data_IF_754198693263
#
_entry.id   IF_754198693263
#
_cell.length_a   1.000
_cell.length_b   1.000
_cell.length_c   1.000
_cell.angle_alpha   90.00
_cell.angle_beta   90.00
_cell.angle_gamma   90.00
#
_symmetry.space_group_name_H-M   'P 1'
#
loop_
_entity.id
_entity.type
_entity.pdbx_description
1 polymer ?
#
# COMPACT_ATOMS: atom_id res chain seq x y z
N UNK A 1 19.82 -2.56 14.78
CA UNK A 1 20.23 -1.03 14.72
C UNK A 1 19.18 0.09 15.86
N UNK A 2 19.79 0.77 16.31
CA UNK A 2 18.69 1.95 16.83
C UNK A 2 18.28 2.81 15.92
N UNK A 3 17.31 2.51 15.56
CA UNK A 3 16.06 3.41 14.85
C UNK A 3 15.76 4.55 15.58
N UNK A 4 16.09 5.41 15.27
CA UNK A 4 15.80 6.66 16.13
C UNK A 4 14.40 7.54 15.47
N UNK A 5 14.01 8.11 16.59
CA UNK A 5 12.35 8.79 15.70
C UNK A 5 12.53 10.10 16.64
N UNK A 6 12.39 10.90 15.88
CA UNK A 6 12.97 12.74 16.42
C UNK A 6 11.46 13.22 15.76
N UNK A 7 10.23 13.75 16.78
CA UNK A 7 8.89 14.00 16.36
C UNK A 7 9.18 15.87 16.64
N UNK A 8 8.82 16.81 15.93
CA UNK A 8 8.49 18.10 15.79
C UNK A 8 6.98 18.70 15.58
N UNK A 9 6.71 19.69 15.96
CA UNK A 9 5.73 20.21 15.60
C UNK A 9 5.02 20.70 14.56
N UNK A 10 5.86 20.99 13.82
CA UNK A 10 5.75 22.24 12.42
C UNK A 10 6.75 21.43 11.39
N UNK A 11 7.18 21.61 10.04
CA UNK A 11 7.86 21.71 8.74
C UNK A 11 9.00 22.12 9.44
N UNK A 12 9.45 23.23 9.52
CA UNK A 12 10.03 24.48 9.95
C UNK A 12 10.53 23.75 11.12
N UNK A 13 10.47 23.45 12.27
CA UNK A 13 10.96 22.65 13.22
C UNK A 13 11.78 21.66 12.60
N UNK A 14 11.37 20.88 11.97
CA UNK A 14 11.61 19.94 11.43
C UNK A 14 13.03 19.56 11.00
N UNK A 15 12.93 21.34 9.58
CA UNK A 15 14.18 21.61 8.74
C UNK A 15 15.01 22.13 9.87
N UNK A 16 14.92 22.73 10.83
CA UNK A 16 15.68 23.22 11.43
C UNK A 16 16.38 21.91 13.06
N UNK A 17 15.80 21.44 12.91
CA UNK A 17 16.46 20.18 13.83
C UNK A 17 17.59 19.06 12.78
N UNK A 18 16.62 18.74 11.43
CA UNK A 18 17.32 18.27 10.43
C UNK A 18 18.87 19.00 10.29
N UNK A 19 18.98 20.30 9.90
CA UNK A 19 20.01 21.25 9.64
C UNK A 19 21.34 20.99 10.81
N UNK A 20 20.83 21.08 12.37
CA UNK A 20 21.69 20.75 13.22
C UNK A 20 22.23 19.33 12.86
N UNK A 21 21.13 18.53 13.26
CA UNK A 21 21.84 17.48 12.80
C UNK A 21 22.72 17.03 11.57
N UNK A 22 22.47 17.33 10.60
CA UNK A 22 23.62 17.49 9.34
C UNK A 22 24.46 18.61 9.53
N UNK A 23 24.86 19.40 10.05
CA UNK A 23 25.91 19.92 10.57
C UNK A 23 26.93 19.29 11.03
N UNK A 24 26.62 19.12 12.35
CA UNK A 24 27.28 18.33 13.43
C UNK A 24 28.01 16.75 12.75
N UNK A 25 27.38 16.31 11.64
CA UNK A 25 27.50 15.09 10.84
C UNK A 25 28.60 15.16 10.05
N UNK A 26 28.18 16.39 9.17
CA UNK A 26 29.28 17.20 8.56
C UNK A 26 30.84 17.98 9.10
N UNK A 27 30.97 18.01 10.28
CA UNK A 27 31.57 18.64 10.73
C UNK A 27 32.56 17.28 11.31
N UNK A 28 31.97 16.19 11.66
CA UNK A 28 32.65 15.22 12.07
C UNK A 28 33.25 14.02 10.90
N UNK A 29 32.46 13.81 9.91
CA UNK A 29 32.97 13.46 8.72
C UNK A 29 34.28 14.02 7.92
N UNK A 30 34.16 15.01 8.30
CA UNK A 30 35.09 16.41 7.92
C UNK A 30 36.87 16.12 8.85
N UNK A 31 36.14 15.81 9.99
CA UNK A 31 37.38 15.47 10.84
C UNK A 31 37.74 14.05 11.04
N UNK A 32 37.39 12.97 10.99
CA UNK A 32 37.38 11.64 10.48
C UNK A 32 38.19 11.48 8.99
N UNK A 33 37.59 12.25 8.33
CA UNK A 33 38.24 11.87 6.27
C UNK A 33 38.45 12.87 5.62
N UNK A 34 38.31 13.85 6.08
CA UNK A 34 38.27 15.25 5.03
C UNK A 34 37.85 15.39 4.31
N UNK A 35 36.36 14.55 4.18
CA UNK A 35 34.92 15.11 3.53
C UNK A 35 33.59 14.46 4.12
N UNK A 36 32.30 15.53 3.38
CA UNK A 36 31.39 14.81 3.38
C UNK A 36 30.14 14.51 2.57
N UNK A 37 30.49 13.24 2.09
CA UNK A 37 29.58 13.12 0.63
C UNK A 37 27.95 13.00 1.49
N UNK A 38 27.33 13.74 0.81
CA UNK A 38 25.95 13.56 1.31
C UNK A 38 24.94 13.39 0.06
N UNK A 39 23.86 12.60 0.05
CA UNK A 39 22.89 12.57 -0.98
C UNK A 39 21.42 13.06 -0.67
N UNK A 40 20.79 13.77 -1.92
CA UNK A 40 19.90 14.33 -1.75
C UNK A 40 18.60 13.94 -2.23
N UNK A 41 17.37 14.18 -2.07
CA UNK A 41 15.78 13.75 -2.21
C UNK A 41 15.00 14.85 -2.91
N UNK A 42 15.53 16.21 -2.59
CA UNK A 42 15.05 17.65 -2.36
C UNK A 42 15.34 18.02 -1.10
N UNK A 43 15.58 19.54 -0.96
CA UNK A 43 15.75 20.17 0.10
C UNK A 43 15.59 21.71 0.60
N UNK A 44 15.01 21.96 1.29
CA UNK A 44 14.95 23.33 1.58
C UNK A 44 15.63 23.94 2.88
N UNK A 45 16.56 25.17 2.71
CA UNK A 45 17.59 25.26 3.53
C UNK A 45 17.36 25.67 5.18
N UNK A 46 18.30 25.02 5.80
CA UNK A 46 18.99 26.48 6.39
C UNK A 46 20.50 26.14 7.24
N UNK A 47 20.92 27.09 7.40
CA UNK A 47 22.27 27.35 8.20
C UNK A 47 23.62 27.71 7.50
N UNK A 48 24.29 28.84 7.31
CA UNK A 48 25.14 28.94 6.21
C UNK A 48 26.55 29.32 7.06
N UNK A 49 26.27 29.50 8.41
CA UNK A 49 27.40 30.12 9.24
C UNK A 49 28.72 29.07 9.75
N UNK A 50 28.23 27.92 10.12
CA UNK A 50 29.25 27.01 10.85
C UNK A 50 30.01 25.65 9.93
N UNK A 51 29.17 25.87 8.38
CA UNK A 51 29.84 24.54 8.13
C UNK A 51 30.77 24.82 6.99
N UNK A 52 32.14 23.85 6.53
CA UNK A 52 32.85 23.69 5.79
C UNK A 52 32.44 23.39 4.52
N UNK A 53 31.92 24.04 3.56
CA UNK A 53 31.34 23.93 2.46
C UNK A 53 32.18 23.25 1.04
N UNK A 54 33.44 23.90 1.37
CA UNK A 54 34.67 23.11 0.27
C UNK A 54 34.64 21.86 0.50
N UNK A 55 34.39 20.79 1.35
CA UNK A 55 34.91 19.71 2.00
C UNK A 55 33.34 18.61 1.38
N UNK A 56 31.98 19.65 1.07
CA UNK A 56 31.06 18.89 1.13
C UNK A 56 31.19 18.52 -0.27
N UNK A 57 30.33 16.93 -0.40
CA UNK A 57 30.21 16.03 -1.81
C UNK A 57 28.87 15.75 -1.89
N UNK A 58 28.16 16.41 -2.93
CA UNK A 58 26.46 16.27 -2.87
C UNK A 58 26.17 15.39 -4.60
N UNK A 59 25.37 14.23 -3.94
CA UNK A 59 25.00 13.44 -4.86
C UNK A 59 23.33 13.31 -4.63
N UNK A 60 22.66 12.98 -5.79
CA UNK A 60 21.13 12.62 -5.57
C UNK A 60 20.59 11.19 -5.72
N UNK A 61 19.92 10.72 -4.94
CA UNK A 61 18.80 9.16 -4.79
C UNK A 61 18.42 9.12 -5.84
N UNK A 62 17.84 9.57 -6.49
CA UNK A 62 16.72 9.42 -7.78
C UNK A 62 16.86 10.96 -8.60
N UNK A 63 16.53 10.75 -10.20
CA UNK A 63 16.33 11.95 -10.93
C UNK A 63 15.19 11.69 -11.65
N UNK A 64 14.80 12.85 -12.13
CA UNK A 64 13.80 13.05 -13.31
C UNK A 64 14.24 13.10 -14.64
N UNK A 65 14.27 11.87 -15.52
CA UNK A 65 15.03 12.07 -16.82
C UNK A 65 14.45 13.64 -17.50
N UNK A 66 14.87 14.48 -17.22
CA UNK A 66 14.40 15.92 -17.96
C UNK A 66 15.53 16.83 -17.56
N UNK A 67 16.21 17.83 -18.51
CA UNK A 67 16.99 19.06 -18.39
C UNK A 67 17.06 19.40 -16.93
N UNK A 68 17.87 19.81 -16.78
CA UNK A 68 18.47 20.26 -15.23
C UNK A 68 17.70 21.24 -15.30
N UNK A 69 17.43 22.22 -15.76
CA UNK A 69 16.49 23.43 -15.72
C UNK A 69 14.95 23.63 -15.84
N UNK A 70 14.58 21.87 -15.47
CA UNK A 70 13.11 21.79 -15.79
C UNK A 70 12.42 22.11 -14.80
N UNK A 71 11.47 22.38 -14.22
CA UNK A 71 10.92 22.40 -13.07
C UNK A 71 10.37 21.10 -12.34
N UNK A 72 10.40 19.76 -13.19
CA UNK A 72 10.49 18.62 -12.18
C UNK A 72 11.55 17.86 -12.37
N UNK A 73 12.71 18.77 -11.99
CA UNK A 73 14.31 18.10 -11.94
C UNK A 73 14.28 18.36 -10.44
N UNK A 74 14.47 17.19 -9.79
CA UNK A 74 15.78 17.49 -8.15
C UNK A 74 16.98 18.10 -8.27
N UNK A 75 17.36 18.28 -9.16
CA UNK A 75 19.19 19.48 -9.52
C UNK A 75 18.23 20.42 -9.14
N UNK A 76 17.25 21.28 -10.22
CA UNK A 76 16.44 22.33 -10.35
C UNK A 76 16.38 22.57 -8.67
N UNK A 77 15.74 21.65 -8.13
CA UNK A 77 15.18 22.35 -7.10
C UNK A 77 15.91 22.50 -5.56
N UNK A 78 17.12 21.51 -5.54
CA UNK A 78 18.37 21.53 -4.50
C UNK A 78 18.72 22.87 -5.06
N UNK A 79 19.19 23.17 -6.40
CA UNK A 79 20.03 24.65 -6.90
C UNK A 79 19.15 25.47 -6.49
N UNK A 80 17.57 25.97 -6.72
CA UNK A 80 17.17 27.04 -6.09
C UNK A 80 16.93 26.78 -4.82
N UNK A 81 16.52 25.96 -4.13
CA UNK A 81 16.56 25.98 -2.77
C UNK A 81 17.89 26.08 -1.50
N UNK A 82 18.91 26.04 -2.09
CA UNK A 82 19.69 25.33 -1.38
C UNK A 82 21.41 25.61 -2.19
N UNK A 83 21.74 24.94 -2.91
CA UNK A 83 23.15 24.67 -3.71
C UNK A 83 23.60 26.43 -4.31
N UNK A 84 22.84 27.25 -4.72
CA UNK A 84 22.73 28.38 -4.95
C UNK A 84 23.19 29.37 -4.16
N UNK A 85 23.09 29.20 -2.96
CA UNK A 85 22.94 29.97 -1.46
C UNK A 85 24.23 29.64 -0.49
N UNK A 86 25.18 28.36 -1.51
CA UNK A 86 25.91 28.01 -0.16
C UNK A 86 27.68 28.05 -1.27
N UNK A 87 29.12 28.21 -0.89
CA UNK A 87 30.06 28.44 -1.62
C UNK A 87 30.51 26.68 -1.89
N UNK A 88 29.40 25.92 -1.60
CA UNK A 88 29.90 24.58 -2.30
C UNK A 88 30.66 24.83 -4.01
N UNK A 89 31.80 24.13 -3.88
CA UNK A 89 32.59 24.20 -5.36
C UNK A 89 31.65 23.27 -6.67
N UNK A 90 31.41 23.50 -7.51
CA UNK A 90 30.60 22.89 -8.70
C UNK A 90 31.32 21.45 -9.12
N UNK A 91 33.14 21.40 -8.71
CA UNK A 91 33.81 20.15 -8.73
C UNK A 91 32.69 19.06 -7.21
N UNK A 92 32.54 19.52 -6.82
CA UNK A 92 32.16 18.91 -5.71
C UNK A 92 30.48 18.07 -5.96
N UNK A 93 29.71 18.97 -6.79
CA UNK A 93 28.14 18.64 -7.04
C UNK A 93 28.12 17.74 -8.39
N UNK A 94 27.61 16.41 -8.15
CA UNK A 94 27.37 15.19 -9.38
C UNK A 94 26.25 15.57 -9.52
N UNK A 95 25.35 16.16 -10.20
CA UNK A 95 24.33 15.70 -10.74
C UNK A 95 24.34 14.64 -11.97
N UNK A 96 22.90 13.66 -11.59
CA UNK A 96 22.42 12.84 -13.03
C UNK A 96 22.82 13.55 -14.14
N UNK A 97 23.53 13.09 -15.21
CA UNK A 97 23.81 13.63 -16.53
C UNK A 97 22.81 13.89 -17.52
N UNK A 98 22.01 15.08 -18.32
CA UNK A 98 20.71 14.85 -18.77
C UNK A 98 21.44 14.27 -20.70
N UNK A 99 20.24 14.88 -21.12
CA UNK A 99 20.48 14.61 -22.45
C UNK A 99 20.91 12.98 -22.81
N UNK A 100 20.46 12.20 -21.68
CA UNK A 100 20.77 10.55 -21.58
C UNK A 100 19.03 9.78 -21.87
N UNK A 101 18.92 8.60 -22.16
CA UNK A 101 18.36 7.76 -21.67
C UNK A 101 18.42 7.70 -20.76
N UNK A 102 16.95 6.70 -19.82
CA UNK A 102 17.09 6.54 -18.53
C UNK A 102 18.12 4.99 -18.17
N UNK A 103 18.60 4.45 -19.29
CA UNK A 103 19.09 3.22 -19.06
C UNK A 103 20.48 3.62 -19.13
N UNK A 104 20.67 4.72 -20.43
CA UNK A 104 22.41 5.71 -20.11
C UNK A 104 22.55 6.07 -19.29
N UNK A 105 21.64 6.81 -18.55
CA UNK A 105 21.54 7.86 -17.52
C UNK A 105 22.45 7.06 -16.11
N UNK A 106 21.53 6.10 -16.09
CA UNK A 106 21.71 5.13 -14.88
C UNK A 106 23.14 3.94 -15.04
N UNK A 107 23.75 3.90 -16.72
CA UNK A 107 24.87 3.40 -16.33
C UNK A 107 25.87 4.31 -15.89
N UNK A 108 25.96 5.62 -16.52
CA UNK A 108 26.70 6.72 -16.51
C UNK A 108 26.71 6.86 -15.24
N UNK A 109 25.81 7.34 -14.33
CA UNK A 109 26.05 7.77 -13.28
C UNK A 109 26.29 6.38 -11.72
N UNK A 110 25.83 4.92 -12.33
CA UNK A 110 26.86 3.92 -11.34
C UNK A 110 28.37 4.01 -11.64
N UNK A 111 28.72 4.32 -13.25
CA UNK A 111 29.95 4.17 -13.42
C UNK A 111 30.50 5.48 -12.87
N UNK A 112 30.29 6.83 -13.15
CA UNK A 112 30.80 7.77 -12.29
C UNK A 112 31.12 7.52 -10.39
N UNK A 113 30.08 7.25 -9.93
CA UNK A 113 30.39 6.40 -8.63
C UNK A 113 31.07 5.56 -8.33
N UNK A 114 30.93 4.35 -9.34
CA UNK A 114 32.56 3.88 -9.07
C UNK A 114 33.75 4.12 -9.26
N UNK A 115 34.07 5.02 -10.19
CA UNK A 115 35.52 5.92 -10.41
C UNK A 115 35.85 7.04 -9.08
N UNK A 116 34.55 7.32 -8.32
CA UNK A 116 34.98 7.92 -7.19
C UNK A 116 35.51 6.93 -6.23
N UNK A 117 35.19 6.14 -5.88
CA UNK A 117 35.70 4.71 -5.20
C UNK A 117 36.66 4.32 -5.44
N UNK A 118 37.10 4.27 -6.94
CA UNK A 118 38.30 3.96 -6.99
C UNK A 118 39.51 4.48 -7.25
N UNK A 119 39.28 6.20 -7.40
CA UNK A 119 40.00 7.18 -6.70
C UNK A 119 40.14 7.91 -5.49
N UNK A 120 39.15 6.71 -4.62
CA UNK A 120 39.27 7.03 -3.24
C UNK A 120 38.46 8.19 -3.05
N UNK A 121 37.86 9.14 -3.62
CA UNK A 121 36.99 10.13 -3.52
C UNK A 121 35.64 10.12 -2.28
N UNK A 122 35.45 8.68 -2.78
CA UNK A 122 33.80 8.07 -2.40
C UNK A 122 34.84 7.10 -1.07
N UNK A 123 33.88 6.14 -0.08
CA UNK A 123 34.55 5.14 0.97
C UNK A 123 33.77 3.84 0.26
N UNK A 124 33.92 2.74 0.53
CA UNK A 124 33.47 1.33 -0.04
C UNK A 124 32.85 0.85 0.94
N UNK A 125 31.55 0.34 0.92
CA UNK A 125 31.07 -0.43 1.89
C UNK A 125 31.89 -1.62 2.02
N UNK A 126 32.72 -2.43 3.22
CA UNK A 126 32.70 -3.74 3.49
C UNK A 126 31.90 -4.68 3.56
N UNK A 127 30.55 -4.19 3.79
CA UNK A 127 29.83 -5.33 3.54
C UNK A 127 28.77 -5.22 2.14
N UNK A 128 28.88 -4.38 1.54
CA UNK A 128 28.17 -4.79 0.24
C UNK A 128 29.42 -4.19 -0.79
N UNK A 129 30.37 -4.11 -0.78
CA UNK A 129 31.06 -3.30 -1.61
C UNK A 129 30.78 -2.01 -2.89
N UNK A 130 29.49 -1.54 -2.29
CA UNK A 130 28.95 -0.46 -3.19
C UNK A 130 29.61 0.61 -2.40
N UNK A 131 29.12 2.47 -3.19
CA UNK A 131 29.62 3.53 -2.38
C UNK A 131 29.38 3.40 -0.96
N UNK A 132 30.02 3.96 0.03
CA UNK A 132 29.11 4.52 1.12
C UNK A 132 29.68 5.35 1.29
N UNK A 133 28.25 6.24 1.65
CA UNK A 133 28.23 7.71 1.96
C UNK A 133 28.34 8.06 3.11
N UNK A 134 28.04 8.87 3.59
CA UNK A 134 27.73 9.87 4.91
C UNK A 134 26.97 10.19 5.64
N UNK A 135 25.95 10.47 4.35
CA UNK A 135 24.45 10.73 5.22
C UNK A 135 23.45 10.74 3.66
N UNK A 136 22.41 9.83 3.99
CA UNK A 136 21.43 9.90 2.95
C UNK A 136 20.12 10.87 2.78
N UNK A 137 19.78 12.10 2.63
CA UNK A 137 18.56 12.33 2.84
C UNK A 137 17.03 12.15 2.47
N UNK A 138 16.16 10.89 2.81
CA UNK A 138 15.44 10.22 1.95
C UNK A 138 14.27 10.65 2.50
N UNK A 139 13.09 11.39 1.38
CA UNK A 139 12.06 11.28 1.62
C UNK A 139 10.98 10.24 1.57
N UNK A 140 9.93 10.44 1.42
CA UNK A 140 9.07 9.12 1.80
C UNK A 140 7.44 9.40 0.72
N UNK A 141 7.15 8.75 -0.11
CA UNK A 141 6.12 8.79 -0.69
C UNK A 141 4.77 8.50 -0.26
N UNK A 142 3.76 9.18 0.04
CA UNK A 142 2.59 8.62 0.45
C UNK A 142 1.86 7.09 0.28
N UNK A 143 2.82 6.35 -0.54
CA UNK A 143 2.68 5.03 -1.05
C UNK A 143 3.79 4.21 -0.21
N UNK A 144 4.63 4.95 0.61
CA UNK A 144 5.92 4.30 1.48
C UNK A 144 7.14 4.07 0.50
N UNK A 145 7.10 4.58 -0.81
CA UNK A 145 8.23 4.38 -1.89
C UNK A 145 9.24 5.27 -0.96
N UNK A 146 10.29 5.15 -2.20
CA UNK A 146 11.64 5.82 -1.33
C UNK A 146 12.59 6.17 -2.77
N UNK A 147 13.56 7.01 -2.88
CA UNK A 147 13.60 7.45 -4.16
C UNK A 147 12.60 7.20 -5.54
N UNK A 148 13.03 6.23 -6.60
CA UNK A 148 11.94 6.09 -7.36
C UNK A 148 11.94 4.02 -7.25
N UNK A 149 11.99 3.81 -6.11
CA UNK A 149 11.76 2.37 -5.76
C UNK A 149 10.24 2.30 -4.95
N UNK A 150 8.99 1.99 -6.33
CA UNK A 150 7.58 1.89 -5.94
C UNK A 150 7.44 0.11 -5.43
N UNK A 151 6.51 0.73 -4.64
CA UNK A 151 5.84 -1.07 -4.24
C UNK A 151 5.27 -1.72 -5.35
N UNK A 152 5.34 -1.56 -6.69
CA UNK A 152 4.81 -2.12 -7.81
C UNK A 152 5.59 -2.51 -8.90
N UNK A 153 6.74 -1.68 -8.40
CA UNK A 153 7.88 -1.75 -9.29
C UNK A 153 8.97 -2.99 -8.85
N UNK A 154 9.58 -3.46 -10.50
CA UNK A 154 10.70 -4.64 -9.54
C UNK A 154 12.38 -4.35 -9.40
N UNK A 155 11.80 -2.83 -9.20
CA UNK A 155 13.40 -2.15 -9.15
C UNK A 155 13.69 -2.47 -7.79
N UNK A 156 12.87 -2.26 -6.92
CA UNK A 156 13.02 -2.20 -5.58
C UNK A 156 13.58 -3.96 -5.19
N UNK A 157 13.69 -4.98 -5.88
CA UNK A 157 14.15 -6.01 -5.91
C UNK A 157 15.56 -6.25 -6.49
N UNK A 158 15.75 -5.30 -6.76
CA UNK A 158 17.17 -5.15 -7.42
C UNK A 158 18.55 -5.16 -6.65
N UNK A 159 19.45 -6.09 -6.88
CA UNK A 159 20.65 -6.84 -5.82
C UNK A 159 22.19 -6.07 -5.88
N UNK A 160 21.88 -6.12 -7.53
CA UNK A 160 23.24 -6.00 -8.06
C UNK A 160 23.75 -4.98 -8.58
N UNK A 161 23.14 -4.20 -9.50
CA UNK A 161 23.28 -2.52 -10.19
C UNK A 161 23.50 -2.06 -8.41
N UNK A 162 24.35 -1.00 -8.97
CA UNK A 162 24.79 0.44 -7.84
C UNK A 162 23.36 1.10 -8.03
N UNK A 163 22.88 1.77 -9.04
CA UNK A 163 22.03 2.53 -10.00
C UNK A 163 21.08 1.78 -10.72
N UNK A 164 19.58 2.24 -10.91
CA UNK A 164 18.68 1.14 -11.83
C UNK A 164 18.04 2.38 -12.21
N UNK A 165 17.37 1.72 -13.15
CA UNK A 165 16.05 2.87 -13.69
C UNK A 165 14.88 2.22 -14.22
N UNK A 166 13.17 3.09 -13.89
CA UNK A 166 12.19 3.05 -14.38
C UNK A 166 11.99 4.01 -15.73
N UNK A 167 10.73 3.58 -16.66
CA UNK A 167 10.35 4.19 -17.38
C UNK A 167 8.61 4.87 -17.34
N UNK A 168 8.37 4.44 -16.27
CA UNK A 168 6.90 4.13 -16.48
C UNK A 168 6.63 4.20 -14.32
N UNK A 169 7.09 5.08 -14.47
CA UNK A 169 6.76 5.78 -12.88
C UNK A 169 5.05 6.09 -12.99
N UNK A 170 4.65 5.63 -11.62
CA UNK A 170 3.19 5.94 -11.52
C UNK A 170 3.13 7.22 -10.94
N UNK A 171 4.11 8.42 -11.05
CA UNK A 171 4.00 9.96 -10.93
C UNK A 171 4.47 10.34 -11.41
N UNK A 172 4.39 11.43 -12.36
CA UNK A 172 4.95 12.02 -13.72
C UNK A 172 6.21 12.86 -13.34
N UNK A 173 7.41 13.01 -14.12
CA UNK A 173 7.74 12.75 -15.06
C UNK A 173 7.48 10.95 -15.01
N UNK A 174 7.19 9.99 -15.77
CA UNK A 174 7.41 8.87 -15.76
C UNK A 174 9.24 8.52 -15.46
N UNK A 175 9.95 8.68 -16.51
CA UNK A 175 11.12 8.37 -17.24
C UNK A 175 11.79 8.69 -15.50
N UNK A 176 12.70 8.02 -15.00
CA UNK A 176 13.62 8.28 -13.91
C UNK A 176 14.61 7.11 -13.60
N UNK A 177 15.32 7.67 -12.83
CA UNK A 177 16.58 7.09 -12.04
C UNK A 177 17.06 6.96 -10.72
N UNK A 178 17.15 6.05 -10.34
CA UNK A 178 17.09 5.61 -8.69
C UNK A 178 18.52 4.53 -8.25
N UNK A 179 18.96 5.48 -6.94
CA UNK A 179 19.83 4.31 -6.28
C UNK A 179 18.94 3.18 -5.85
N UNK A 180 19.74 1.62 -6.03
CA UNK A 180 18.74 0.38 -5.56
C UNK A 180 19.09 0.75 -3.66
N UNK A 181 18.44 -0.60 -3.57
CA UNK A 181 18.31 -0.69 -1.98
C UNK A 181 19.74 -1.14 -1.80
N UNK A 182 20.73 -2.07 -1.82
CA UNK A 182 22.03 -2.21 -1.76
C UNK A 182 22.67 -0.91 -1.51
N UNK A 183 22.50 0.22 -2.41
CA UNK A 183 23.41 1.00 -2.37
C UNK A 183 23.06 2.16 -1.51
N UNK A 184 21.39 2.32 -1.48
CA UNK A 184 20.80 2.82 -0.13
C UNK A 184 21.38 2.55 1.16
N UNK A 185 21.34 1.20 1.05
CA UNK A 185 21.88 0.92 2.97
C UNK A 185 23.14 0.70 2.92
N UNK A 186 24.22 1.32 2.25
CA UNK A 186 25.56 1.29 2.25
C UNK A 186 25.84 2.42 3.16
N UNK A 187 24.70 3.30 3.19
CA UNK A 187 25.15 4.28 3.61
C UNK A 187 25.73 4.74 5.57
N UNK A 188 26.54 5.35 5.85
CA UNK A 188 26.90 5.25 7.44
C UNK A 188 25.37 5.76 7.52
N UNK A 189 25.26 7.12 7.65
CA UNK A 189 23.75 7.35 8.23
C UNK A 189 22.51 7.32 6.94
N UNK A 190 21.47 7.49 7.56
CA UNK A 190 20.40 7.40 6.71
C UNK A 190 18.75 8.66 7.57
N UNK A 191 18.86 9.89 7.26
CA UNK A 191 17.95 10.98 7.70
C UNK A 191 16.65 10.42 6.63
N UNK A 192 15.56 9.88 7.34
CA UNK A 192 14.07 9.91 6.49
C UNK A 192 13.53 10.90 7.27
N UNK A 193 13.20 11.98 6.18
CA UNK A 193 12.91 13.58 6.18
C UNK A 193 11.29 12.81 5.41
N UNK A 194 10.19 13.12 6.49
CA UNK A 194 9.01 12.73 6.14
C UNK A 194 7.58 13.68 7.03
N UNK A 195 7.49 14.92 5.83
CA UNK A 195 6.37 15.92 6.76
C UNK A 195 4.92 15.79 6.03
N UNK A 196 4.07 16.26 6.56
CA UNK A 196 3.33 16.33 6.11
C UNK A 196 1.83 15.31 6.14
N UNK A 197 0.54 15.93 6.45
CA UNK A 197 -0.22 14.90 6.69
C UNK A 197 -1.14 13.62 5.64
N UNK A 198 -0.37 13.82 4.58
CA UNK A 198 -0.27 12.94 3.35
C UNK A 198 0.88 11.81 3.24
N UNK A 199 0.85 12.36 4.42
CA UNK A 199 2.86 10.98 4.13
C UNK A 199 2.36 9.99 5.92
N UNK A 200 0.76 10.68 6.87
CA UNK A 200 0.65 9.48 7.61
C UNK A 200 0.52 8.28 7.51
N UNK A 201 -0.50 8.09 6.71
CA UNK A 201 -0.75 6.29 7.07
C UNK A 201 0.49 5.45 6.54
N UNK A 202 1.18 6.26 5.72
CA UNK A 202 2.64 5.01 4.98
C UNK A 202 3.81 5.77 6.28
N UNK A 203 3.68 6.19 7.22
CA UNK A 203 4.50 6.58 8.35
C UNK A 203 4.13 5.07 9.53
N UNK A 204 2.60 5.50 9.86
CA UNK A 204 2.13 4.47 10.86
C UNK A 204 2.02 3.21 10.07
N UNK A 205 2.03 2.73 8.77
CA UNK A 205 2.49 0.99 8.23
C UNK A 205 3.55 1.08 8.50
N UNK A 206 5.05 2.51 8.45
CA UNK A 206 6.35 1.78 8.53
C UNK A 206 6.67 1.57 9.88
N UNK A 207 6.41 2.42 10.75
CA UNK A 207 6.52 2.45 12.03
C UNK A 207 5.98 1.27 13.22
N UNK A 208 4.51 0.89 12.36
CA UNK A 208 3.23 0.12 13.38
C UNK A 208 4.11 -1.63 13.33
N UNK A 209 3.54 -2.16 14.22
CA UNK A 209 4.01 -3.55 14.70
C UNK A 209 2.94 -4.41 13.27
N UNK A 210 4.25 -5.29 12.66
CA UNK A 210 3.63 -6.27 11.59
C UNK A 210 2.97 -7.27 12.49
N UNK A 211 2.00 -7.66 12.02
CA UNK A 211 1.99 -9.14 11.62
C UNK A 211 2.67 -9.70 10.17
N UNK A 212 3.54 -10.70 10.66
CA UNK A 212 3.98 -11.37 9.12
C UNK A 212 3.54 -11.43 7.63
N UNK A 213 2.74 -10.82 7.69
CA UNK A 213 1.59 -11.17 6.48
C UNK A 213 1.24 -9.80 5.48
N UNK A 214 2.44 -9.62 5.12
CA UNK A 214 2.43 -8.38 3.82
C UNK A 214 3.96 -8.19 2.90
N UNK A 215 3.83 -7.75 2.05
CA UNK A 215 4.96 -7.28 1.41
C UNK A 215 5.40 -5.75 2.21
N UNK A 216 6.46 -5.72 2.70
CA UNK A 216 6.95 -4.39 3.61
C UNK A 216 6.67 -3.17 2.23
N UNK A 217 6.10 -1.77 2.40
CA UNK A 217 6.48 -0.77 2.40
C UNK A 217 8.27 -0.62 1.79
N UNK A 218 8.63 0.03 0.61
CA UNK A 218 9.67 0.02 -0.02
C UNK A 218 10.79 0.55 1.59
N UNK A 219 9.96 2.05 1.98
CA UNK A 219 10.77 2.52 3.24
C UNK A 219 10.76 1.53 4.28
N UNK A 220 10.60 0.34 4.56
CA UNK A 220 10.88 -0.56 5.21
C UNK A 220 11.94 -1.57 4.94
N UNK A 221 12.14 -1.36 3.72
CA UNK A 221 13.60 -1.75 3.24
C UNK A 221 14.90 -1.01 3.43
N UNK A 222 14.63 0.43 4.10
CA UNK A 222 15.61 1.17 4.04
C UNK A 222 16.17 0.57 5.86
N UNK A 223 17.68 0.01 5.65
CA UNK A 223 18.03 -0.65 6.72
C UNK A 223 19.90 -0.33 6.31
N UNK A 224 20.12 1.12 6.70
CA UNK A 224 21.58 1.57 6.58
C UNK A 224 22.74 0.89 7.44
N UNK A 225 23.90 0.46 7.25
CA UNK A 225 24.77 0.18 8.05
C UNK A 225 25.03 0.81 8.91
N UNK A 226 24.84 1.97 9.84
CA UNK A 226 24.86 2.71 10.61
C UNK A 226 23.48 3.28 11.12
N UNK A 227 23.58 4.38 11.47
CA UNK A 227 21.93 5.12 12.04
C UNK A 227 20.87 4.99 10.69
N UNK A 228 19.85 4.77 11.50
CA UNK A 228 18.92 5.40 10.71
C UNK A 228 17.76 6.08 11.49
N UNK A 229 17.63 7.28 10.96
CA UNK A 229 16.94 8.16 11.91
C UNK A 229 15.43 8.80 10.74
N UNK A 230 14.33 9.11 11.69
CA UNK A 230 13.24 9.26 11.10
C UNK A 230 12.94 10.67 11.46
N UNK A 231 12.73 12.02 10.74
CA UNK A 231 12.15 13.50 11.18
C UNK A 231 10.79 13.22 10.74
N UNK A 232 9.93 13.76 11.43
CA UNK A 232 8.91 13.61 11.52
C UNK A 232 7.79 14.70 11.82
N UNK A 233 7.00 15.81 11.46
CA UNK A 233 6.76 16.57 11.62
C UNK A 233 5.03 16.37 12.20
N UNK A 234 3.94 17.07 12.81
CA UNK A 234 2.99 16.38 13.52
C UNK A 234 1.75 15.88 12.14
N UNK A 235 1.96 16.24 11.14
CA UNK A 235 1.30 16.03 10.22
C UNK A 235 1.64 14.52 9.57
N UNK A 236 2.52 14.28 9.78
CA UNK A 236 3.21 13.12 9.32
C UNK A 236 3.06 12.23 10.42
N UNK A 237 2.81 12.29 12.10
CA UNK A 237 1.98 11.11 12.85
C UNK A 237 0.89 11.74 13.13
N UNK A 238 0.50 12.03 12.59
CA UNK A 238 -1.16 12.25 12.92
C UNK A 238 -2.04 10.91 12.91
N UNK A 239 -1.60 9.57 12.22
CA UNK A 239 -2.20 8.72 12.73
C UNK A 239 -1.20 7.49 13.38
N UNK A 240 -0.35 7.89 14.04
CA UNK A 240 0.37 7.09 14.94
C UNK A 240 -0.67 7.53 16.13
N UNK A 241 -1.27 6.39 16.77
CA UNK A 241 -1.27 6.09 18.64
C UNK A 241 -0.36 6.06 18.88
N UNK A 242 -0.14 7.19 19.83
CA UNK A 242 0.84 7.46 21.03
C UNK A 242 0.48 6.33 22.22
N UNK A 243 0.89 5.12 21.69
CA UNK A 243 1.45 3.98 23.14
C UNK A 243 2.26 4.80 24.03
N UNK A 244 1.33 5.07 24.94
CA UNK A 244 1.72 5.19 26.10
C UNK A 244 2.00 3.58 27.14
N UNK A 245 2.83 3.08 26.70
CA UNK A 245 3.26 2.19 27.20
C UNK A 245 2.18 1.48 28.77
N UNK A 246 1.49 1.16 28.98
CA UNK A 246 0.71 0.75 29.91
C UNK A 246 0.82 -0.97 29.99
N UNK A 247 1.53 -1.82 30.30
CA UNK A 247 1.54 -3.10 30.72
C UNK A 247 0.20 -3.93 30.95
N UNK A 248 -0.52 -4.44 30.24
CA UNK A 248 -2.11 -5.17 30.31
C UNK A 248 -1.26 -6.44 29.82
N UNK A 249 -1.22 -7.74 30.63
CA UNK A 249 -1.78 -8.79 31.00
C UNK A 249 -2.56 -9.65 30.07
N UNK A 250 -2.62 -10.59 28.88
CA UNK A 250 -3.88 -11.30 28.44
C UNK A 250 -4.93 -11.08 27.98
N UNK A 251 -5.14 -11.53 26.72
CA UNK A 251 -5.94 -12.48 26.32
C UNK A 251 -6.32 -12.82 24.43
N UNK A 252 -5.04 -13.35 23.66
CA UNK A 252 -5.71 -13.47 22.36
C UNK A 252 -7.16 -14.43 22.32
N UNK A 253 -7.82 -14.63 21.26
CA UNK A 253 -7.65 -13.75 20.15
C UNK A 253 -8.96 -13.24 18.92
N UNK A 254 -8.45 -12.57 18.17
CA UNK A 254 -9.11 -11.91 17.02
C UNK A 254 -8.31 -11.81 15.83
N UNK A 255 -8.39 -12.23 14.79
CA UNK A 255 -7.72 -11.97 13.54
C UNK A 255 -8.06 -11.40 12.47
N UNK A 256 -8.59 -9.65 12.62
CA UNK A 256 -8.92 -8.77 11.59
C UNK A 256 -7.78 -8.77 10.47
N UNK A 257 -8.36 -9.45 9.25
CA UNK A 257 -6.82 -8.87 8.35
C UNK A 257 -7.64 -7.49 7.36
N UNK A 258 -6.45 -6.92 7.48
CA UNK A 258 -6.76 -5.36 7.10
C UNK A 258 -6.16 -5.08 6.30
N UNK A 259 -6.47 -4.53 5.10
CA UNK A 259 -6.00 -4.03 3.84
C UNK A 259 -6.22 -2.72 3.46
N UNK A 260 -5.16 -1.98 4.06
CA UNK A 260 -4.42 -0.49 3.35
C UNK A 260 -5.50 0.84 3.33
N UNK A 261 -4.70 1.75 3.92
CA UNK A 261 -5.23 3.06 3.77
C UNK A 261 -4.54 4.20 2.61
N UNK A 262 -5.49 4.84 1.49
CA UNK A 262 -5.10 5.88 0.59
C UNK A 262 -6.10 6.34 -0.59
N UNK A 263 -6.30 7.45 -0.50
CA UNK A 263 -7.40 8.16 -1.47
C UNK A 263 -7.29 7.97 -2.91
N UNK A 264 -8.34 6.72 -3.33
CA UNK A 264 -9.09 6.85 -4.34
C UNK A 264 -10.01 5.63 -4.45
N UNK A 265 -11.19 5.76 -3.19
CA UNK A 265 -11.72 4.53 -2.28
C UNK A 265 -12.15 3.41 -3.50
N UNK A 266 -13.10 3.28 -4.20
CA UNK A 266 -13.43 2.11 -4.44
C UNK A 266 -12.15 1.64 -5.48
N UNK A 267 -11.20 2.33 -6.00
CA UNK A 267 -10.71 1.37 -6.86
C UNK A 267 -9.27 0.65 -6.24
N UNK A 268 -8.78 0.88 -5.33
CA UNK A 268 -8.14 0.26 -4.29
C UNK A 268 -8.68 -1.28 -3.78
N UNK A 269 -10.12 -1.03 -2.88
CA UNK A 269 -10.66 -2.09 -2.53
C UNK A 269 -10.64 -3.29 -3.69
N UNK A 270 -10.89 -2.74 -4.81
CA UNK A 270 -11.25 -3.57 -6.02
C UNK A 270 -9.81 -4.61 -6.75
N UNK A 271 -9.09 -3.29 -6.50
CA UNK A 271 -7.68 -4.04 -6.94
C UNK A 271 -7.37 -5.03 -5.86
N UNK A 272 -7.31 -4.72 -4.71
CA UNK A 272 -7.22 -5.92 -3.30
C UNK A 272 -7.85 -7.11 -3.07
N UNK A 273 -8.86 -6.85 -3.66
CA UNK A 273 -9.92 -8.08 -4.20
C UNK A 273 -9.75 -8.98 -5.51
N UNK A 274 -9.60 -8.20 -6.49
CA UNK A 274 -8.59 -8.82 -7.60
C UNK A 274 -7.45 -9.65 -7.12
N UNK A 275 -6.48 -9.12 -6.57
CA UNK A 275 -5.17 -9.68 -6.12
C UNK A 275 -5.30 -11.43 -5.50
N UNK A 276 -6.64 -10.94 -4.42
CA UNK A 276 -7.11 -12.09 -3.27
C UNK A 276 -7.66 -13.32 -4.07
N UNK A 277 -8.35 -12.84 -5.42
CA UNK A 277 -8.86 -13.55 -6.07
C UNK A 277 -8.28 -14.38 -7.05
N UNK A 278 -6.98 -13.94 -7.89
CA UNK A 278 -6.64 -14.34 -8.33
C UNK A 278 -5.51 -15.55 -7.50
N UNK A 279 -5.10 -15.17 -6.52
CA UNK A 279 -4.49 -16.13 -5.73
C UNK A 279 -5.39 -17.26 -5.30
N UNK A 280 -6.37 -16.75 -4.93
CA UNK A 280 -7.65 -17.78 -4.20
C UNK A 280 -7.55 -19.07 -5.32
N UNK A 281 -8.32 -18.30 -7.09
CA UNK A 281 -8.25 -18.96 -8.04
C UNK A 281 -7.51 -19.84 -8.45
N UNK A 282 -5.75 -19.17 -8.33
CA UNK A 282 -5.13 -20.24 -8.97
C UNK A 282 -4.72 -21.24 -7.48
N UNK A 283 -4.61 -21.35 -6.89
CA UNK A 283 -4.65 -22.24 -5.68
C UNK A 283 -5.68 -23.76 -5.71
N UNK A 284 -7.01 -23.05 -5.72
CA UNK A 284 -8.09 -24.03 -5.88
C UNK A 284 -7.62 -25.00 -7.43
N UNK A 285 -7.79 -23.84 -8.26
CA UNK A 285 -7.76 -24.42 -9.91
C UNK A 285 -6.22 -25.44 -9.94
N UNK A 286 -5.15 -24.84 -9.29
CA UNK A 286 -4.17 -26.42 -8.56
C UNK A 286 -4.19 -27.23 -8.13
N UNK A 287 -5.07 -27.30 -6.91
CA UNK A 287 -5.27 -28.24 -5.74
C UNK A 287 -6.58 -28.63 -6.59
N UNK A 288 -7.73 -28.87 -7.05
CA UNK A 288 -8.85 -29.55 -7.47
C UNK A 288 -9.46 -29.20 -9.18
N UNK A 289 -8.40 -28.32 -9.68
CA UNK A 289 -9.06 -28.15 -11.28
C UNK A 289 -9.57 -27.49 -11.62
N UNK A 290 -10.72 -26.90 -11.02
CA UNK A 290 -11.87 -25.65 -10.76
C UNK A 290 -11.79 -24.46 -9.48
N UNK A 291 -12.59 -23.88 -9.52
CA UNK A 291 -12.63 -22.80 -8.94
C UNK A 291 -14.15 -22.15 -9.40
N UNK A 292 -14.66 -22.50 -8.34
CA UNK A 292 -16.31 -22.15 -7.34
C UNK A 292 -16.52 -20.75 -6.60
N UNK A 293 -17.00 -19.91 -7.07
CA UNK A 293 -17.20 -18.22 -6.40
C UNK A 293 -18.85 -17.86 -6.39
N UNK A 294 -19.09 -17.60 -4.74
CA UNK A 294 -20.32 -16.90 -4.89
C UNK A 294 -20.46 -15.91 -4.65
N UNK A 295 -21.01 -14.84 -5.29
CA UNK A 295 -21.30 -13.41 -5.77
C UNK A 295 -22.63 -13.03 -5.27
N UNK A 296 -22.46 -12.03 -3.95
CA UNK A 296 -23.30 -11.23 -3.54
C UNK A 296 -24.04 -9.92 -4.76
N UNK A 297 -24.86 -9.99 -4.91
CA UNK A 297 -25.15 -8.37 -5.76
C UNK A 297 -24.72 -7.20 -5.34
N UNK A 298 -25.27 -5.99 -6.07
CA UNK A 298 -25.05 -4.70 -5.56
C UNK A 298 -23.49 -4.34 -6.11
N UNK A 299 -22.92 -3.34 -5.52
CA UNK A 299 -21.67 -2.50 -5.12
C UNK A 299 -20.75 -3.45 -5.16
N UNK A 300 -20.62 -4.69 -5.06
CA UNK A 300 -19.54 -5.38 -5.03
C UNK A 300 -19.20 -5.70 -6.45
N UNK A 301 -20.08 -6.05 -7.71
CA UNK A 301 -20.15 -6.07 -9.09
C UNK A 301 -19.27 -5.23 -9.17
N UNK A 302 -19.09 -3.96 -8.96
CA UNK A 302 -18.53 -2.68 -9.58
C UNK A 302 -17.05 -2.90 -9.12
N UNK A 303 -17.37 -3.59 -7.91
CA UNK A 303 -15.26 -4.03 -7.25
C UNK A 303 -15.31 -4.84 -8.41
N UNK A 304 -15.41 -5.48 -8.90
CA UNK A 304 -15.36 -7.29 -9.72
C UNK A 304 -14.62 -6.64 -10.90
N UNK A 305 -15.29 -5.55 -11.68
CA UNK A 305 -14.56 -5.27 -12.83
C UNK A 305 -13.44 -5.22 -13.02
N UNK A 306 -12.36 -4.35 -11.72
CA UNK A 306 -11.06 -4.68 -12.29
C UNK A 306 -10.35 -6.21 -12.24
N UNK A 307 -11.01 -7.08 -12.33
CA UNK A 307 -10.57 -8.28 -12.81
C UNK A 307 -10.77 -8.59 -14.40
N UNK A 308 -11.90 -7.79 -14.97
CA UNK A 308 -11.70 -7.73 -16.38
C UNK A 308 -10.75 -7.18 -17.43
N UNK A 309 -9.97 -6.15 -16.27
CA UNK A 309 -8.72 -5.68 -17.63
C UNK A 309 -7.17 -5.64 -16.74
N UNK A 310 -6.26 -5.78 -17.76
CA UNK A 310 -4.63 -6.45 -17.48
C UNK A 310 -4.20 -5.49 -16.48
N UNK A 311 -3.79 -6.43 -15.38
CA UNK A 311 -3.51 -7.46 -16.13
C UNK A 311 -4.56 -8.93 -15.88
N UNK A 312 -4.87 -8.64 -15.13
CA UNK A 312 -5.76 -9.84 -13.93
C UNK A 312 -6.63 -10.71 -15.52
N UNK A 313 -7.14 -9.84 -16.34
CA UNK A 313 -8.12 -10.62 -17.38
C UNK A 313 -7.58 -11.95 -18.37
N UNK A 314 -5.91 -11.19 -18.51
CA UNK A 314 -5.22 -12.76 -19.18
C UNK A 314 -4.56 -13.09 -18.28
N UNK A 315 -4.59 -13.56 -16.71
CA UNK A 315 -3.70 -13.99 -15.79
C UNK A 315 -4.80 -15.22 -15.05
N UNK A 316 -6.12 -14.93 -15.11
CA UNK A 316 -7.31 -16.05 -14.77
C UNK A 316 -7.62 -17.12 -16.05
N UNK A 317 -7.49 -18.49 -15.67
CA UNK A 317 -8.15 -19.13 -16.36
C UNK A 317 -9.72 -19.51 -15.85
N UNK A 318 -10.25 -18.39 -16.84
CA UNK A 318 -12.00 -18.28 -16.54
C UNK A 318 -12.68 -19.70 -16.53
N UNK A 319 -11.65 -20.37 -17.81
CA UNK A 319 -12.66 -21.58 -18.10
C UNK A 319 -12.60 -22.62 -17.04
N UNK A 320 -12.03 -22.36 -16.06
CA UNK A 320 -12.30 -23.13 -14.76
C UNK A 320 -12.83 -22.79 -13.26
N UNK A 321 -14.10 -21.52 -14.06
CA UNK A 321 -14.66 -20.59 -13.05
C UNK A 321 -15.77 -21.17 -13.27
N UNK A 322 -17.08 -21.68 -12.39
CA UNK A 322 -18.35 -21.42 -11.90
C UNK A 322 -18.91 -20.66 -10.82
N UNK A 323 -19.55 -19.90 -11.32
CA UNK A 323 -20.26 -18.23 -10.50
C UNK A 323 -21.58 -18.73 -9.90
N UNK A 324 -21.87 -18.27 -8.90
CA UNK A 324 -23.14 -18.55 -8.49
C UNK A 324 -23.57 -17.20 -7.78
N UNK A 325 -25.03 -17.19 -7.21
CA UNK A 325 -25.30 -16.29 -6.70
C UNK A 325 -26.06 -16.51 -5.31
N UNK A 326 -25.35 -15.87 -4.30
CA UNK A 326 -26.01 -16.01 -2.82
C UNK A 326 -27.02 -15.16 -2.61
N UNK A 327 -27.53 -13.97 -3.29
CA UNK A 327 -29.05 -14.26 -3.49
C UNK A 327 -29.12 -13.26 -5.18
N UNK A 328 -31.07 -13.64 -5.29
CA UNK A 328 -31.60 -13.02 -6.32
C UNK A 328 -32.67 -12.57 -6.00
N UNK A 329 -33.26 -11.51 -6.92
CA UNK A 329 -34.52 -10.97 -6.91
C UNK A 329 -35.68 -11.86 -7.76
N UNK A 330 -36.79 -12.28 -7.01
CA UNK A 330 -37.57 -12.68 -8.11
C UNK A 330 -38.29 -12.40 -9.11
N UNK A 331 -37.16 -11.74 -10.20
CA UNK A 331 -37.35 -11.14 -11.47
C UNK A 331 -36.69 -11.96 -12.59
N UNK A 332 -37.65 -11.32 -13.71
CA UNK A 332 -36.65 -12.19 -14.88
C UNK A 332 -35.40 -11.49 -14.79
N UNK A 333 -34.36 -12.29 -15.78
CA UNK A 333 -32.70 -12.07 -15.57
C UNK A 333 -32.40 -11.01 -16.35
N UNK A 334 -33.36 -10.46 -16.92
CA UNK A 334 -32.85 -9.27 -17.85
C UNK A 334 -33.58 -7.73 -17.28
N UNK A 335 -34.24 -8.23 -16.00
CA UNK A 335 -34.48 -7.11 -15.28
C UNK A 335 -33.19 -6.07 -14.52
N UNK A 336 -33.17 -4.56 -14.43
CA UNK A 336 -31.98 -4.05 -13.96
C UNK A 336 -31.69 -4.21 -12.21
N UNK A 337 -32.89 -5.03 -11.58
CA UNK A 337 -32.49 -5.88 -10.34
C UNK A 337 -32.28 -6.61 -10.29
N UNK A 338 -32.19 -7.66 -11.42
CA UNK A 338 -31.20 -9.29 -11.14
C UNK A 338 -29.63 -8.87 -11.00
N UNK A 339 -29.35 -9.80 -9.97
CA UNK A 339 -27.77 -9.96 -9.61
C UNK A 339 -27.28 -10.37 -10.81
N UNK A 340 -27.81 -11.25 -11.62
CA UNK A 340 -27.50 -11.82 -12.72
C UNK A 340 -26.96 -10.79 -13.98
N UNK A 341 -27.97 -10.01 -13.86
CA UNK A 341 -27.82 -8.87 -15.09
C UNK A 341 -26.71 -7.76 -14.97
N UNK A 342 -26.75 -7.92 -13.56
CA UNK A 342 -25.98 -6.81 -13.01
C UNK A 342 -24.55 -7.42 -13.47
N UNK A 343 -24.33 -8.65 -12.57
CA UNK A 343 -22.96 -9.46 -13.04
C UNK A 343 -22.66 -9.82 -14.64
N UNK A 344 -23.71 -9.93 -15.07
CA UNK A 344 -24.06 -10.02 -16.96
C UNK A 344 -23.11 -8.71 -17.72
N UNK A 345 -23.80 -7.52 -17.18
CA UNK A 345 -23.08 -6.36 -17.92
C UNK A 345 -21.87 -5.73 -17.36
N UNK A 346 -21.73 -5.83 -16.49
CA UNK A 346 -20.21 -5.77 -15.14
C UNK A 346 -19.32 -6.61 -15.73
N UNK A 347 -19.38 -7.68 -15.81
CA UNK A 347 -18.31 -8.80 -15.38
C UNK A 347 -18.35 -9.64 -16.70
N UNK A 348 -19.55 -10.45 -16.65
CA UNK A 348 -19.53 -11.95 -17.25
C UNK A 348 -19.14 -11.66 -19.01
N UNK A 349 -20.07 -10.78 -19.59
CA UNK A 349 -19.82 -10.39 -20.84
C UNK A 349 -18.60 -9.96 -21.36
N UNK A 350 -17.65 -9.57 -20.78
CA UNK A 350 -16.41 -9.37 -21.04
C UNK A 350 -14.94 -10.84 -20.76
N UNK A 351 -15.83 -11.91 -20.15
CA UNK A 351 -15.05 -13.12 -19.93
C UNK A 351 -15.24 -14.09 -19.77
N UNK A 352 -16.39 -14.70 -19.78
CA UNK A 352 -16.46 -16.43 -19.93
C UNK A 352 -18.50 -16.34 -20.80
N UNK A 353 -18.10 -18.24 -21.31
CA UNK A 353 -19.24 -18.92 -21.98
C UNK A 353 -19.82 -19.13 -20.52
N UNK A 354 -21.27 -19.81 -20.73
CA UNK A 354 -21.61 -20.21 -19.10
C UNK A 354 -21.54 -21.85 -19.85
N UNK A 355 -21.07 -22.81 -18.74
CA UNK A 355 -21.98 -24.41 -18.53
C UNK A 355 -22.36 -24.57 -17.25
N UNK A 356 -23.55 -25.90 -17.44
CA UNK A 356 -24.42 -26.16 -16.61
C UNK A 356 -23.22 -26.89 -15.50
N UNK A 357 -23.16 -26.98 -14.36
CA UNK A 357 -22.42 -28.07 -13.56
C UNK A 357 -23.33 -28.67 -12.45
N UNK A 358 -23.53 -30.05 -12.21
CA UNK A 358 -24.28 -30.50 -11.15
C UNK A 358 -23.58 -31.08 -10.02
N UNK A 359 -23.94 -30.84 -8.69
CA UNK A 359 -22.90 -31.30 -7.63
C UNK A 359 -22.30 -30.13 -6.92
N UNK A 360 -22.69 -30.29 -5.20
CA UNK A 360 -22.30 -29.19 -4.48
C UNK A 360 -22.57 -30.03 -3.12
N UNK A 361 -20.70 -30.31 -2.77
CA UNK A 361 -20.76 -30.45 -0.92
C UNK A 361 -19.78 -29.35 -0.17
N UNK A 362 -19.05 -28.05 -1.23
CA UNK A 362 -18.48 -26.66 -0.62
C UNK A 362 -18.53 -25.79 -1.46
N UNK A 363 -18.48 -24.64 -1.83
CA UNK A 363 -18.20 -23.66 -2.29
C UNK A 363 -16.27 -23.09 -1.71
N UNK A 364 -15.48 -22.63 -3.15
CA UNK A 364 -14.71 -22.10 -2.61
C UNK A 364 -14.40 -20.87 -2.20
N UNK A 365 -15.18 -19.91 -2.71
CA UNK A 365 -14.92 -18.48 -2.32
C UNK A 365 -16.10 -17.66 -2.32
N UNK A 366 -17.46 -17.10 -0.90
CA UNK A 366 -18.27 -16.55 -1.16
C UNK A 366 -17.76 -15.16 -0.68
N UNK A 367 -17.84 -13.83 -1.88
CA UNK A 367 -17.76 -12.64 -1.62
C UNK A 367 -18.96 -11.96 -1.37
N UNK A 368 -19.41 -11.26 -0.35
CA UNK A 368 -20.52 -10.96 0.95
C UNK A 368 -20.12 -9.41 1.04
N UNK A 369 -21.36 -8.76 0.58
CA UNK A 369 -21.57 -7.36 0.54
C UNK A 369 -22.27 -7.23 1.95
N UNK A 370 -21.81 -6.21 2.42
CA UNK A 370 -22.46 -5.77 3.79
C UNK A 370 -23.15 -4.40 3.50
N UNK A 371 -24.33 -4.05 3.71
CA UNK A 371 -25.53 -3.35 3.86
C UNK A 371 -25.28 -2.19 5.10
N UNK A 372 -25.97 -1.39 5.45
CA UNK A 372 -25.30 -0.36 6.65
C UNK A 372 -25.97 -0.63 7.65
N UNK A 373 -27.45 -1.91 7.75
CA UNK A 373 -27.85 -2.09 8.81
C UNK A 373 -27.02 -3.49 9.45
N UNK A 374 -25.70 -3.89 8.57
CA UNK A 374 -25.36 -5.06 9.02
C UNK A 374 -25.68 -6.26 7.89
N UNK A 375 -26.56 -6.09 7.72
CA UNK A 375 -27.09 -7.44 6.76
C UNK A 375 -26.55 -7.78 6.01
N UNK A 376 -26.61 -9.13 5.36
CA UNK A 376 -25.77 -9.32 4.26
C UNK A 376 -26.62 -10.51 3.43
N UNK A 377 -26.17 -10.13 2.00
CA UNK A 377 -27.29 -10.81 1.11
C UNK A 377 -28.92 -10.14 1.30
N UNK A 378 -29.53 -10.51 1.44
CA UNK A 378 -31.03 -10.07 1.54
C UNK A 378 -31.36 -11.28 3.65
N UNK A 379 -30.24 -11.23 4.34
CA UNK A 379 -30.62 -11.25 5.58
C UNK A 379 -30.86 -10.30 6.74
N UNK A 380 -31.36 -9.73 6.73
CA UNK A 380 -31.93 -8.60 7.66
C UNK A 380 -32.07 -8.49 9.59
N UNK A 381 -31.68 -7.70 9.69
CA UNK A 381 -31.64 -7.94 11.86
C UNK A 381 -33.53 -8.01 12.12
N UNK A 382 -34.19 -7.61 11.55
CA UNK A 382 -35.20 -7.82 12.03
C UNK A 382 -36.39 -8.87 10.93
N UNK A 383 -35.61 -9.41 10.30
CA UNK A 383 -36.27 -10.76 9.52
C UNK A 383 -36.04 -12.30 10.37
N UNK A 384 -36.01 -11.81 11.45
CA UNK A 384 -35.67 -12.82 12.54
C UNK A 384 -36.89 -14.48 12.42
N UNK A 385 -36.98 -14.87 11.02
CA UNK A 385 -37.83 -15.91 11.15
C UNK A 385 -36.24 -17.37 11.40
N UNK A 386 -36.95 -17.96 12.73
CA UNK A 386 -35.89 -18.58 13.11
C UNK A 386 -35.50 -19.72 11.53
N UNK A 387 -33.98 -19.50 11.23
CA UNK A 387 -33.47 -19.67 9.97
C UNK A 387 -33.85 -21.45 10.61
N UNK A 388 -34.52 -22.49 10.13
CA UNK A 388 -34.20 -24.03 10.58
C UNK A 388 -32.80 -24.40 10.12
N UNK A 389 -32.14 -24.67 11.03
CA UNK A 389 -30.79 -25.26 11.20
C UNK A 389 -30.31 -26.25 10.20
N UNK A 390 -31.19 -26.12 8.80
CA UNK A 390 -31.07 -27.25 8.00
C UNK A 390 -31.15 -26.70 6.33
N UNK A 391 -31.75 -25.65 6.32
CA UNK A 391 -32.02 -25.34 5.02
C UNK A 391 -31.06 -24.48 4.17
N UNK A 392 -30.29 -25.06 3.44
CA UNK A 392 -29.52 -24.01 2.30
C UNK A 392 -29.51 -22.64 1.86
N UNK A 393 -30.88 -22.78 1.51
CA UNK A 393 -31.86 -21.57 0.97
C UNK A 393 -32.82 -21.20 1.57
N UNK A 394 -33.18 -20.21 1.35
CA UNK A 394 -34.92 -19.43 1.83
C UNK A 394 -35.07 -18.57 0.94
N UNK A 395 -36.44 -18.49 0.88
CA UNK A 395 -37.28 -17.85 -0.01
C UNK A 395 -37.77 -16.11 1.29
N UNK A 396 -37.90 -15.22 0.93
CA UNK A 396 -38.26 -13.92 1.64
C UNK A 396 -39.52 -13.31 1.11
N UNK A 397 -40.48 -13.02 1.22
CA UNK A 397 -42.02 -12.45 0.97
C UNK A 397 -42.20 -10.69 0.73
N UNK A 398 -41.31 -10.48 1.81
CA UNK A 398 -41.70 -8.96 2.19
C UNK A 398 -40.05 -8.00 2.91
N UNK A 399 -39.36 -8.22 1.78
CA UNK A 399 -37.95 -7.44 1.73
C UNK A 399 -38.21 -5.66 1.90
N UNK A 400 -38.16 -5.10 2.95
CA UNK A 400 -37.89 -3.26 2.57
C UNK A 400 -37.27 -2.85 1.60
N UNK A 401 -36.35 -3.40 0.61
CA UNK A 401 -35.81 -3.12 -0.41
C UNK A 401 -37.35 -2.95 -1.48
N UNK A 402 -36.58 -2.17 -2.75
CA UNK A 402 -37.43 -2.92 -4.26
C UNK A 402 -37.42 -3.88 -4.70
N UNK A 403 -38.25 -4.42 -5.16
CA UNK A 403 -38.32 -6.47 -5.50
C UNK A 403 -38.43 -7.14 -4.20
N UNK A 404 -39.67 -7.32 -3.70
CA UNK A 404 -39.64 -7.87 -1.62
C UNK A 404 -39.36 -9.32 -1.85
N UNK A 405 -39.79 -9.59 -3.06
CA UNK A 405 -39.58 -11.29 -3.22
C UNK A 405 -38.06 -11.52 -3.65
N UNK A 406 -37.31 -12.67 -2.82
CA UNK A 406 -36.13 -12.67 -2.61
C UNK A 406 -35.58 -14.28 -2.22
N UNK A 407 -34.49 -14.75 -3.24
CA UNK A 407 -34.30 -16.13 -3.00
C UNK A 407 -32.87 -15.74 -1.95
N UNK A 408 -32.24 -16.20 -0.92
CA UNK A 408 -31.16 -16.26 -0.62
C UNK A 408 -30.52 -17.29 0.42
N UNK A 409 -29.47 -17.35 0.10
CA UNK A 409 -28.56 -18.76 1.21
C UNK A 409 -29.02 -18.18 2.90
N UNK A 410 -28.56 -19.33 3.15
CA UNK A 410 -28.88 -19.51 4.85
C UNK A 410 -27.22 -19.45 5.35
N UNK A 411 -27.16 -19.12 6.62
CA UNK A 411 -25.83 -19.11 7.08
C UNK A 411 -25.19 -20.46 7.53
N UNK A 412 -25.82 -21.70 7.52
CA UNK A 412 -25.64 -22.96 7.33
C UNK A 412 -24.97 -23.21 6.21
N UNK A 413 -25.53 -22.78 5.02
CA UNK A 413 -24.55 -22.64 3.61
C UNK A 413 -23.39 -21.68 3.39
N UNK A 414 -23.95 -20.60 3.89
CA UNK A 414 -22.98 -19.54 3.71
C UNK A 414 -21.45 -19.64 4.52
N UNK A 415 -21.47 -20.54 5.85
CA UNK A 415 -21.22 -20.85 6.76
C UNK A 415 -19.69 -21.99 6.13
N UNK A 416 -20.35 -22.55 5.48
CA UNK A 416 -19.66 -24.11 4.71
C UNK A 416 -18.47 -23.74 3.48
N UNK A 417 -18.87 -22.38 3.28
CA UNK A 417 -17.51 -21.96 2.45
C UNK A 417 -16.28 -22.61 2.27
N UNK A 418 -15.17 -22.46 2.09
CA UNK A 418 -14.03 -22.61 2.57
C UNK A 418 -13.21 -21.35 2.59
N UNK A 419 -13.65 -20.49 1.85
CA UNK A 419 -12.85 -19.03 2.52
C UNK A 419 -14.06 -17.96 1.60
N UNK A 420 -14.26 -16.90 3.06
CA UNK A 420 -15.36 -16.15 2.61
C UNK A 420 -14.66 -14.74 2.93
N UNK A 421 -14.51 -13.71 2.07
CA UNK A 421 -14.54 -12.32 2.22
C UNK A 421 -15.91 -11.53 1.87
N UNK A 422 -15.77 -10.30 2.62
CA UNK A 422 -16.85 -9.74 3.48
C UNK A 422 -16.26 -8.57 3.04
N UNK A 423 -16.96 -8.08 1.97
CA UNK A 423 -16.33 -6.51 0.74
C UNK A 423 -17.67 -5.52 1.20
N UNK A 424 -16.98 -3.95 1.85
CA UNK A 424 -17.73 -2.94 2.11
C UNK A 424 -17.32 -1.87 1.46
N UNK A 425 -18.06 -1.25 0.46
CA UNK A 425 -17.56 -0.49 -0.42
C UNK A 425 -18.10 1.10 -0.28
N UNK A 426 -18.64 1.47 0.44
CA UNK A 426 -19.76 2.51 0.43
C UNK A 426 -19.68 3.00 1.63
N UNK A 427 -20.05 4.82 1.40
CA UNK A 427 -21.10 5.62 2.96
C UNK A 427 -20.29 5.73 4.12
N UNK A 428 -20.86 7.30 4.96
CA UNK A 428 -20.62 6.89 6.48
C UNK A 428 -21.74 6.21 6.82
N UNK A 429 -22.48 5.78 6.38
CA UNK A 429 -23.63 5.52 6.79
C UNK A 429 -23.19 3.80 7.45
N UNK A 430 -22.38 3.58 6.88
CA UNK A 430 -21.89 1.80 6.97
C UNK A 430 -20.98 1.63 8.37
N UNK A 431 -20.16 2.77 8.88
CA UNK A 431 -19.31 2.99 10.24
C UNK A 431 -19.67 2.47 11.07
N UNK A 432 -20.44 2.95 11.64
CA UNK A 432 -21.25 2.06 12.90
C UNK A 432 -21.11 0.91 13.26
N UNK A 433 -22.08 0.17 12.02
CA UNK A 433 -22.28 -1.14 11.34
C UNK A 433 -21.24 -2.03 11.59
N UNK A 434 -19.82 -1.20 10.76
CA UNK A 434 -18.87 -2.18 10.78
C UNK A 434 -18.00 -2.11 12.11
N UNK A 435 -18.34 -1.13 12.82
CA UNK A 435 -17.50 -0.85 14.54
C UNK A 435 -18.30 -2.30 15.03
N UNK A 436 -19.41 -2.38 14.69
CA UNK A 436 -20.00 -2.94 15.83
C UNK A 436 -19.88 -4.50 15.49
N UNK A 437 -19.85 -4.77 13.76
CA UNK A 437 -19.53 -6.15 13.45
C UNK A 437 -18.33 -6.63 14.11
N UNK A 438 -17.16 -5.80 14.33
CA UNK A 438 -16.22 -6.13 13.93
C UNK A 438 -15.52 -6.11 15.96
N UNK A 439 -16.97 -5.95 16.53
CA UNK A 439 -16.88 -6.32 18.24
C UNK A 439 -16.38 -5.10 18.71
N UNK A 440 -15.97 -3.46 18.14
CA UNK A 440 -15.84 -2.40 18.60
C UNK A 440 -16.35 -1.28 19.63
N UNK A 441 -17.56 -1.93 19.48
CA UNK A 441 -18.49 -1.16 20.10
C UNK A 441 -19.65 -2.36 20.74
N UNK A 442 -20.15 -1.46 21.49
CA UNK A 442 -21.13 -2.52 22.39
C UNK A 442 -22.68 -1.95 21.59
N UNK A 443 -23.33 -3.47 21.66
CA UNK A 443 -24.25 -2.98 20.72
C UNK A 443 -25.56 -3.29 22.03
N UNK A 444 -26.45 -1.40 21.66
CA UNK A 444 -27.56 -1.57 22.57
C UNK A 444 -29.10 -2.24 22.16
N UNK A 445 -28.81 -3.12 20.67
CA UNK A 445 -29.89 -3.30 20.06
C UNK A 445 -29.36 -4.84 19.43
N UNK A 446 -30.74 -5.54 18.49
CA UNK A 446 -30.26 -6.65 17.91
C UNK A 446 -28.87 -7.04 16.96
N UNK A 447 -28.38 -8.22 17.42
CA UNK A 447 -27.30 -8.99 16.69
C UNK A 447 -27.06 -8.80 15.23
N UNK A 448 -25.85 -7.75 14.43
CA UNK A 448 -26.09 -7.98 13.40
C UNK A 448 -25.90 -9.20 12.66
N UNK A 449 -26.77 -9.44 11.21
CA UNK A 449 -26.52 -10.42 10.72
C UNK A 449 -24.67 -11.03 9.87
N UNK A 450 -24.38 -9.99 9.92
CA UNK A 450 -22.52 -10.45 9.60
C UNK A 450 -21.78 -10.77 10.31
N UNK A 451 -22.22 -10.32 11.97
CA UNK A 451 -21.81 -11.16 12.80
C UNK A 451 -21.69 -12.79 13.05
N UNK A 452 -22.80 -13.33 12.65
CA UNK A 452 -22.73 -14.81 12.02
C UNK A 452 -22.46 -15.65 11.15
N UNK A 453 -21.24 -14.71 10.44
CA UNK A 453 -20.71 -14.95 9.05
C UNK A 453 -19.69 -15.45 9.42
N UNK A 454 -19.06 -16.96 9.69
CA UNK A 454 -17.81 -17.70 9.75
C UNK A 454 -17.29 -17.65 11.27
N UNK A 455 -17.73 -17.77 12.30
CA UNK A 455 -17.60 -17.66 13.46
C UNK A 455 -16.59 -18.84 12.97
N UNK A 456 -16.16 -19.73 12.48
CA UNK A 456 -14.91 -20.80 12.22
C UNK A 456 -13.90 -21.18 10.96
N UNK A 457 -14.46 -19.79 10.29
CA UNK A 457 -13.99 -20.51 8.92
C UNK A 457 -12.73 -18.95 8.98
N UNK A 458 -12.14 -19.17 7.61
CA UNK A 458 -11.14 -18.05 6.90
C UNK A 458 -11.82 -16.91 6.51
N UNK A 459 -12.15 -15.65 7.51
CA UNK A 459 -12.69 -14.53 7.25
C UNK A 459 -11.88 -13.55 6.97
N UNK A 460 -11.88 -12.83 5.77
CA UNK A 460 -10.99 -12.05 5.16
C UNK A 460 -11.97 -10.55 5.02
N UNK A 461 -11.97 -9.51 5.46
CA UNK A 461 -12.83 -7.95 5.19
C UNK A 461 -11.92 -7.06 4.79
N UNK A 462 -12.77 -6.77 3.44
CA UNK A 462 -11.98 -5.71 2.61
C UNK A 462 -13.23 -4.53 2.67
N UNK A 463 -12.60 -3.08 3.25
CA UNK A 463 -13.25 -2.36 3.83
C UNK A 463 -12.73 -1.08 3.27
N UNK A 464 -13.51 -0.20 2.71
CA UNK A 464 -13.28 1.41 2.32
C UNK A 464 -12.69 2.12 3.56
N UNK A 465 -12.08 2.94 3.57
CA UNK A 465 -11.57 4.24 4.38
C UNK A 465 -12.78 4.56 5.32
N UNK A 466 -13.68 5.32 4.31
CA UNK A 466 -14.72 6.01 4.73
C UNK A 466 -15.44 4.86 5.76
N UNK A 467 -15.81 3.69 5.84
CA UNK A 467 -16.54 2.47 6.48
C UNK A 467 -15.87 2.59 7.75
N UNK A 468 -14.77 2.89 8.14
CA UNK A 468 -13.90 2.55 9.09
C UNK A 468 -13.26 3.21 9.70
N UNK A 469 -13.18 4.84 9.30
CA UNK A 469 -12.14 5.92 9.96
C UNK A 469 -13.59 6.81 10.58
N UNK A 470 -14.88 6.85 10.66
CA UNK A 470 -15.56 7.84 10.73
C UNK A 470 -15.20 8.23 12.41
N UNK A 471 -14.34 9.27 13.05
CA UNK A 471 -14.02 9.68 14.38
C UNK A 471 -13.06 8.42 15.11
#
# INVERSE_FOLDING_TARGET
MATCIKKFETEEATADALAIYVSDLSAKSIADHGSFSVVLSGVEPPYIGSVDWSKWLIFWLDERVVPLDHPDSNYKLAYDGFLSKVPIPESNIYPIKENLSPEEAADEYEQRLKNLVANKTLKTSPVTGFAKFDLMLVGMGPDGHVASLFCWHFQRFEKKRWVTFITDSPKPPPPRITFTFPLINSASEIALVIVGEEKADAVKIALGEHADYGYPLPVQKVKPEGGLTWFLDNGATSLLKVLIAKDVKTREPFSVKFLLPYVALIKQVAVALAVCILHLSAQFIADKGSFSVVLSGGPLIDTLRKLTVPPYNSSIDWSKWSIFYMDERVVPLNNSYSNYKLTYDGFLSKTLKTSNTTGFAKFDLMLVAMGPEGHVASLFCWYFQPFEKQKWVTFITDSPKPSPQRITFTFPLINSASEIAIVVVTGEDLADAVKVALGKHANDYCPLPVQKVAPESNLTWFLDQRSYFTT
#
